data_IF_297135324799
#
_entry.id   IF_297135324799
#
_cell.length_a   1.000
_cell.length_b   1.000
_cell.length_c   1.000
_cell.angle_alpha   90.00
_cell.angle_beta   90.00
_cell.angle_gamma   90.00
#
_symmetry.space_group_name_H-M   'P 1'
#
loop_
_entity.id
_entity.type
_entity.pdbx_description
1 polymer ?
#
# COMPACT_ATOMS: atom_id res chain seq x y z
N UNK A 1 -11.88 41.77 -42.31
CA UNK A 1 -10.66 43.12 -41.97
C UNK A 1 -10.11 42.51 -41.30
N UNK A 2 -8.62 42.28 -41.46
CA UNK A 2 -7.25 42.84 -40.95
C UNK A 2 -6.13 42.01 -41.21
N UNK A 3 -5.69 42.69 -42.78
CA UNK A 3 -4.77 42.49 -43.19
C UNK A 3 -3.30 43.15 -42.10
N UNK A 4 -2.50 41.49 -41.84
CA UNK A 4 -1.61 41.41 -40.76
C UNK A 4 -0.20 41.19 -41.63
N UNK A 5 0.42 42.15 -42.54
CA UNK A 5 1.48 41.84 -43.65
C UNK A 5 2.92 41.72 -42.07
N UNK A 6 3.32 40.44 -42.18
CA UNK A 6 4.89 40.17 -41.19
C UNK A 6 5.92 39.94 -42.03
N UNK A 7 6.47 41.24 -42.64
CA UNK A 7 7.92 41.07 -43.29
C UNK A 7 9.02 41.00 -42.66
N UNK A 8 9.37 39.17 -42.34
CA UNK A 8 10.92 39.32 -41.76
C UNK A 8 12.21 38.90 -42.26
N UNK A 9 13.09 39.72 -42.17
CA UNK A 9 14.23 40.23 -42.69
C UNK A 9 14.84 39.06 -43.02
N UNK A 10 15.31 38.89 -43.80
CA UNK A 10 16.49 37.56 -44.53
C UNK A 10 18.20 38.27 -43.91
N UNK A 11 18.62 37.57 -43.29
CA UNK A 11 20.04 37.89 -42.81
C UNK A 11 20.92 36.64 -43.36
N UNK A 12 21.33 37.05 -44.68
CA UNK A 12 22.48 36.40 -45.04
C UNK A 12 23.46 35.41 -44.43
N UNK A 13 23.34 34.51 -45.28
CA UNK A 13 24.78 33.79 -45.59
C UNK A 13 24.08 32.91 -46.76
N UNK A 14 25.12 33.29 -48.31
CA UNK A 14 25.46 33.08 -49.62
C UNK A 14 26.30 31.94 -49.01
N UNK A 15 25.39 30.56 -49.75
CA UNK A 15 25.83 29.45 -50.62
C UNK A 15 24.79 29.11 -51.68
N UNK A 16 25.92 29.29 -52.55
CA UNK A 16 25.19 29.80 -54.11
C UNK A 16 25.24 28.52 -55.39
N UNK A 17 24.63 26.94 -54.34
CA UNK A 17 24.53 25.41 -55.56
C UNK A 17 23.58 25.14 -54.49
N UNK A 18 22.61 24.43 -55.59
CA UNK A 18 21.48 23.75 -55.47
C UNK A 18 20.16 24.82 -55.09
N UNK A 19 19.48 24.77 -56.37
CA UNK A 19 18.18 24.88 -55.97
C UNK A 19 17.45 23.29 -56.36
N UNK A 20 17.19 22.55 -54.97
CA UNK A 20 16.52 21.45 -55.04
C UNK A 20 15.32 21.87 -55.52
N UNK A 21 14.61 20.93 -56.74
CA UNK A 21 13.19 21.14 -56.64
C UNK A 21 12.01 20.69 -55.76
N UNK A 22 11.66 21.93 -55.37
CA UNK A 22 10.73 21.50 -53.86
C UNK A 22 9.68 20.06 -54.51
N UNK A 23 9.80 19.12 -53.07
CA UNK A 23 8.93 18.40 -53.31
C UNK A 23 7.44 18.86 -53.09
N UNK A 24 6.73 18.64 -54.29
CA UNK A 24 4.98 18.63 -54.47
C UNK A 24 4.51 17.32 -53.88
N UNK A 25 3.64 17.41 -52.17
CA UNK A 25 3.04 16.69 -51.61
C UNK A 25 1.74 16.64 -52.18
N UNK A 26 1.11 17.47 -53.11
CA UNK A 26 -0.18 17.21 -54.31
C UNK A 26 0.00 16.19 -55.34
N UNK A 27 1.14 16.17 -55.66
CA UNK A 27 1.73 15.11 -56.70
C UNK A 27 1.48 13.49 -56.31
N UNK A 28 0.92 12.87 -56.92
CA UNK A 28 0.78 11.34 -57.33
C UNK A 28 2.38 11.14 -57.92
N UNK A 29 3.02 10.76 -57.05
CA UNK A 29 4.69 9.88 -57.31
C UNK A 29 4.26 9.01 -58.04
N UNK A 30 5.00 8.27 -59.19
CA UNK A 30 5.32 7.02 -60.11
C UNK A 30 6.52 6.12 -59.02
N UNK A 31 6.36 5.10 -59.30
CA UNK A 31 7.55 4.24 -58.98
C UNK A 31 9.02 4.60 -59.44
N UNK A 32 9.16 4.69 -60.96
CA UNK A 32 9.93 5.35 -61.36
C UNK A 32 10.93 6.60 -60.71
N UNK A 33 9.60 7.76 -60.18
CA UNK A 33 10.07 9.00 -59.62
C UNK A 33 10.51 8.56 -58.57
N UNK A 34 9.61 7.69 -57.94
CA UNK A 34 10.19 7.63 -56.02
C UNK A 34 11.61 7.32 -56.23
N UNK A 35 12.25 5.95 -57.08
CA UNK A 35 13.10 5.43 -56.96
C UNK A 35 14.75 6.42 -57.77
N UNK A 36 13.84 7.82 -58.29
CA UNK A 36 15.09 8.49 -58.97
C UNK A 36 15.42 9.70 -57.85
N UNK A 37 14.67 9.90 -56.82
CA UNK A 37 14.86 11.14 -56.01
C UNK A 37 16.08 10.32 -54.65
N UNK A 38 16.45 11.61 -54.22
CA UNK A 38 17.66 11.17 -53.08
C UNK A 38 16.84 10.65 -51.73
N UNK A 39 17.60 10.57 -50.76
CA UNK A 39 17.15 10.24 -49.44
C UNK A 39 16.73 11.65 -49.08
N UNK A 40 17.56 12.25 -49.24
CA UNK A 40 16.92 14.06 -48.24
C UNK A 40 15.23 14.14 -48.90
N UNK A 41 15.31 14.24 -50.37
CA UNK A 41 13.70 14.40 -50.97
C UNK A 41 12.89 13.95 -50.87
N UNK A 42 13.03 12.33 -50.32
CA UNK A 42 12.69 11.03 -49.77
C UNK A 42 11.75 11.43 -48.31
N UNK A 43 12.63 11.97 -47.31
CA UNK A 43 12.40 13.13 -46.29
C UNK A 43 11.56 13.43 -46.33
N UNK A 44 12.04 14.86 -46.72
CA UNK A 44 11.08 15.98 -46.80
C UNK A 44 9.45 16.05 -47.51
N UNK A 45 9.34 14.81 -48.28
CA UNK A 45 8.51 13.61 -49.03
C UNK A 45 7.75 13.69 -48.18
N UNK A 46 8.03 12.42 -47.16
CA UNK A 46 7.91 11.76 -46.05
C UNK A 46 6.82 12.42 -45.01
N UNK A 47 7.80 13.18 -44.42
CA UNK A 47 7.45 14.57 -43.65
C UNK A 47 6.19 15.48 -44.15
N UNK A 48 6.08 16.04 -45.00
CA UNK A 48 5.15 16.99 -45.46
C UNK A 48 4.12 15.96 -45.93
N UNK A 49 4.06 14.71 -46.05
CA UNK A 49 2.61 13.93 -45.75
C UNK A 49 1.70 13.89 -44.85
N UNK A 50 2.40 14.12 -43.76
CA UNK A 50 2.09 14.45 -42.10
C UNK A 50 1.50 15.76 -41.42
N UNK A 51 1.83 16.52 -42.68
CA UNK A 51 2.08 17.94 -42.32
C UNK A 51 3.15 18.36 -41.58
N UNK A 52 4.21 17.76 -41.43
CA UNK A 52 5.58 18.01 -40.99
C UNK A 52 6.69 18.37 -41.29
N UNK A 53 6.55 19.99 -40.97
CA UNK A 53 8.00 20.85 -41.99
C UNK A 53 9.34 21.41 -40.79
N UNK A 54 9.84 20.49 -41.71
CA UNK A 54 11.30 20.50 -40.96
C UNK A 54 12.09 21.70 -41.00
N UNK A 55 11.68 22.70 -40.45
CA UNK A 55 12.49 24.24 -40.65
C UNK A 55 13.72 24.45 -40.21
N UNK A 56 14.34 23.56 -39.38
CA UNK A 56 15.72 23.44 -38.74
C UNK A 56 16.59 22.40 -38.91
N UNK A 57 17.25 22.00 -39.04
CA UNK A 57 18.65 20.89 -39.28
C UNK A 57 19.93 21.10 -39.17
N UNK A 58 20.65 21.19 -38.38
CA UNK A 58 21.89 21.48 -37.89
C UNK A 58 22.48 19.96 -37.66
N UNK A 59 23.84 20.00 -38.07
CA UNK A 59 24.55 18.62 -37.44
C UNK A 59 25.40 19.27 -36.42
N UNK A 60 25.38 18.76 -35.94
CA UNK A 60 26.61 18.74 -34.81
C UNK A 60 28.01 19.21 -34.78
N UNK A 61 28.61 18.58 -35.31
CA UNK A 61 29.92 18.99 -36.19
C UNK A 61 30.29 19.09 -37.47
N UNK A 62 29.68 20.22 -37.73
CA UNK A 62 29.79 20.84 -38.98
C UNK A 62 31.60 20.63 -39.73
N UNK A 63 32.40 20.06 -39.03
CA UNK A 63 33.59 20.36 -39.55
C UNK A 63 34.14 18.87 -38.72
N UNK A 64 34.13 17.87 -39.57
CA UNK A 64 34.80 16.28 -39.05
C UNK A 64 35.96 16.10 -38.56
N UNK A 65 36.33 15.14 -37.66
CA UNK A 65 37.77 14.56 -37.18
C UNK A 65 38.36 15.67 -36.41
N UNK A 66 38.02 16.68 -35.84
CA UNK A 66 37.91 17.54 -34.90
C UNK A 66 39.05 16.99 -33.43
N UNK A 67 39.80 17.75 -33.02
CA UNK A 67 40.25 17.11 -31.48
C UNK A 67 38.75 16.71 -30.83
N UNK A 68 37.84 18.22 -30.76
CA UNK A 68 36.61 18.79 -29.77
C UNK A 68 35.62 17.19 -29.86
N UNK A 69 35.29 16.83 -31.24
CA UNK A 69 34.44 15.67 -31.30
C UNK A 69 34.82 14.84 -31.17
N UNK A 70 36.73 14.38 -31.31
CA UNK A 70 36.87 12.92 -30.47
C UNK A 70 36.93 12.48 -29.42
N UNK A 71 36.61 14.11 -28.72
CA UNK A 71 36.42 14.28 -26.76
C UNK A 71 35.14 13.62 -26.41
N UNK A 72 34.25 14.09 -27.01
CA UNK A 72 32.59 14.37 -27.08
C UNK A 72 32.34 12.63 -27.45
N UNK A 73 32.70 12.36 -28.29
CA UNK A 73 33.02 10.60 -28.71
C UNK A 73 33.17 10.13 -27.28
N UNK A 74 34.38 9.87 -26.77
CA UNK A 74 34.98 9.52 -26.26
C UNK A 74 34.59 9.53 -24.33
N UNK A 75 33.61 10.92 -24.11
CA UNK A 75 32.92 10.85 -23.26
C UNK A 75 31.68 10.38 -23.16
N UNK A 76 31.33 9.95 -24.51
CA UNK A 76 29.94 9.11 -24.54
C UNK A 76 30.34 7.91 -24.19
N UNK A 77 31.07 7.33 -24.96
CA UNK A 77 31.67 5.75 -25.32
C UNK A 77 32.36 5.54 -23.79
N UNK A 78 32.79 6.22 -22.65
CA UNK A 78 32.97 6.07 -21.42
C UNK A 78 31.62 6.08 -20.45
N UNK A 79 30.75 6.44 -20.48
CA UNK A 79 29.60 6.15 -20.03
C UNK A 79 28.68 4.70 -20.32
N UNK A 80 28.64 4.61 -21.88
CA UNK A 80 28.60 2.94 -22.26
C UNK A 80 29.39 2.00 -21.63
N UNK A 81 30.98 2.22 -21.36
CA UNK A 81 32.07 1.69 -21.18
C UNK A 81 31.65 1.14 -19.83
N UNK A 82 31.48 2.36 -18.87
CA UNK A 82 30.92 2.31 -17.25
C UNK A 82 29.73 0.99 -17.18
N UNK A 83 29.07 1.55 -18.11
CA UNK A 83 27.61 0.66 -18.17
C UNK A 83 27.73 -1.00 -18.22
N UNK A 84 28.48 -1.21 -19.08
CA UNK A 84 29.28 -3.05 -19.34
C UNK A 84 30.11 -3.12 -18.51
N UNK A 85 31.29 -2.28 -18.00
CA UNK A 85 31.79 -2.80 -16.76
C UNK A 85 30.70 -3.28 -15.65
N UNK A 86 29.82 -2.57 -14.91
CA UNK A 86 29.21 -2.09 -14.00
C UNK A 86 27.81 -3.22 -13.92
N UNK A 87 27.35 -4.08 -15.42
CA UNK A 87 26.82 -5.24 -15.84
C UNK A 87 27.58 -6.78 -15.51
N UNK A 88 28.77 -6.29 -15.99
CA UNK A 88 29.67 -7.91 -16.08
C UNK A 88 29.55 -7.86 -14.47
N UNK A 89 29.98 -6.39 -13.97
CA UNK A 89 30.50 -6.94 -12.17
C UNK A 89 29.49 -7.36 -11.72
N UNK A 90 27.87 -6.81 -12.10
CA UNK A 90 26.77 -7.40 -11.37
C UNK A 90 26.19 -9.13 -11.46
N UNK A 91 26.86 -9.21 -12.72
CA UNK A 91 26.95 -11.10 -12.94
C UNK A 91 27.90 -11.79 -12.22
N UNK A 92 29.26 -10.88 -11.73
CA UNK A 92 30.06 -12.09 -11.74
C UNK A 92 29.55 -11.67 -9.76
N UNK A 93 29.29 -10.83 -9.44
CA UNK A 93 28.56 -10.89 -7.93
C UNK A 93 27.71 -11.09 -7.41
N UNK A 94 26.80 -11.24 -8.51
CA UNK A 94 25.19 -12.21 -8.61
C UNK A 94 25.72 -13.41 -8.31
N UNK A 95 26.54 -14.19 -9.53
CA UNK A 95 26.95 -15.22 -9.38
C UNK A 95 28.27 -15.98 -8.24
N UNK A 96 29.22 -15.22 -7.75
CA UNK A 96 30.26 -15.48 -7.48
C UNK A 96 30.36 -15.18 -5.88
N UNK A 97 29.29 -13.91 -5.34
CA UNK A 97 29.44 -13.52 -4.31
C UNK A 97 29.06 -14.70 -3.08
N UNK A 98 29.94 -14.49 -1.60
CA UNK A 98 28.74 -15.38 -0.86
C UNK A 98 27.38 -14.61 -0.19
N UNK A 99 26.33 -14.91 -0.96
CA UNK A 99 25.08 -14.77 -0.72
C UNK A 99 24.21 -15.15 0.32
N UNK A 100 24.82 -16.53 0.90
CA UNK A 100 24.30 -17.26 1.94
C UNK A 100 23.83 -16.48 3.18
N UNK A 101 23.02 -16.43 4.06
CA UNK A 101 23.19 -15.60 5.60
C UNK A 101 23.60 -15.73 6.45
N UNK A 102 24.39 -14.85 7.00
CA UNK A 102 25.27 -15.24 7.77
C UNK A 102 25.14 -14.42 8.64
N UNK A 103 25.31 -14.69 9.98
CA UNK A 103 25.03 -13.84 11.14
C UNK A 103 25.91 -12.92 11.86
N UNK A 104 25.79 -12.12 12.64
CA UNK A 104 26.74 -11.38 13.35
C UNK A 104 27.85 -12.26 14.16
N UNK A 105 29.05 -12.21 13.99
CA UNK A 105 29.98 -12.92 14.73
C UNK A 105 30.50 -14.54 13.83
N UNK A 106 29.67 -14.42 12.53
CA UNK A 106 30.50 -15.22 11.58
C UNK A 106 31.38 -14.71 10.60
N UNK A 107 32.43 -15.96 10.26
CA UNK A 107 33.33 -15.44 9.35
C UNK A 107 32.87 -14.78 7.73
N UNK A 108 32.05 -14.97 7.41
CA UNK A 108 31.17 -13.98 6.14
C UNK A 108 30.33 -13.08 6.30
N UNK A 109 29.62 -12.94 7.29
CA UNK A 109 28.94 -11.69 7.86
C UNK A 109 29.26 -10.53 7.04
N UNK A 110 30.46 -9.86 6.99
CA UNK A 110 31.24 -8.70 6.55
C UNK A 110 30.52 -8.77 4.62
N UNK A 111 31.03 -10.39 4.10
CA UNK A 111 31.11 -10.17 2.86
C UNK A 111 28.91 -10.97 2.50
N UNK A 112 28.56 -11.04 3.37
CA UNK A 112 27.13 -11.38 3.20
C UNK A 112 26.17 -10.05 3.17
N UNK A 113 26.68 -9.40 4.40
CA UNK A 113 26.22 -7.52 4.53
C UNK A 113 26.15 -6.58 3.00
N UNK A 114 27.29 -6.86 2.60
CA UNK A 114 27.67 -6.54 1.48
C UNK A 114 27.32 -6.85 -0.11
N UNK A 115 26.39 -8.13 -0.11
CA UNK A 115 25.97 -8.32 -1.29
C UNK A 115 24.76 -8.06 -1.64
N UNK A 116 23.92 -7.31 -1.31
CA UNK A 116 22.62 -6.47 -1.74
C UNK A 116 22.89 -5.31 -1.85
N UNK A 117 23.78 -4.18 -0.88
CA UNK A 117 23.99 -2.81 -1.62
C UNK A 117 24.74 -3.40 -3.03
N UNK A 118 25.83 -3.98 -3.02
CA UNK A 118 26.95 -4.45 -4.25
C UNK A 118 26.13 -4.97 -5.77
N UNK A 119 24.78 -5.64 -5.24
CA UNK A 119 24.00 -5.92 -6.75
C UNK A 119 23.39 -4.91 -7.07
N UNK A 120 22.68 -4.18 -6.26
CA UNK A 120 22.49 -2.40 -6.63
C UNK A 120 23.26 -1.84 -6.97
N UNK A 121 24.06 -1.49 -6.66
CA UNK A 121 25.03 -0.56 -7.18
C UNK A 121 25.44 -1.07 -8.74
N UNK A 122 25.78 -2.29 -8.89
CA UNK A 122 26.13 -2.16 -9.66
C UNK A 122 25.19 -2.75 -11.20
N UNK A 123 24.07 -2.44 -10.90
CA UNK A 123 22.73 -2.79 -11.50
C UNK A 123 22.29 -1.26 -12.16
N UNK A 124 22.57 -0.49 -10.76
CA UNK A 124 22.31 0.82 -10.93
C UNK A 124 23.23 1.76 -11.69
N UNK A 125 24.62 1.80 -11.57
CA UNK A 125 25.24 2.16 -12.46
C UNK A 125 25.20 1.74 -13.71
N UNK A 126 24.77 0.30 -14.25
CA UNK A 126 24.49 -0.19 -15.30
C UNK A 126 23.52 0.50 -16.29
N UNK A 127 22.49 0.79 -15.56
CA UNK A 127 21.38 1.50 -16.47
C UNK A 127 21.52 2.64 -16.36
N UNK A 128 22.00 3.63 -15.36
CA UNK A 128 22.31 5.02 -15.17
C UNK A 128 23.27 5.53 -16.21
N UNK A 129 24.49 4.45 -16.43
CA UNK A 129 25.16 4.79 -17.75
C UNK A 129 24.96 4.51 -18.88
N UNK A 130 23.91 3.65 -19.39
CA UNK A 130 23.11 3.46 -20.24
C UNK A 130 22.37 5.04 -20.78
N UNK A 131 21.48 5.25 -19.50
CA UNK A 131 20.62 6.52 -20.47
C UNK A 131 21.17 7.60 -19.81
N UNK A 132 22.43 7.84 -19.18
CA UNK A 132 23.28 9.23 -19.10
C UNK A 132 24.32 9.02 -20.49
N UNK A 133 24.90 7.86 -21.28
CA UNK A 133 25.42 7.69 -22.10
C UNK A 133 24.53 7.96 -23.35
N UNK A 134 23.28 7.32 -23.76
CA UNK A 134 21.90 7.76 -24.53
C UNK A 134 21.74 9.13 -24.49
N UNK A 135 21.28 9.76 -23.59
CA UNK A 135 21.40 11.48 -23.58
C UNK A 135 22.57 12.37 -23.64
N UNK A 136 23.47 11.38 -23.58
CA UNK A 136 24.85 12.46 -24.48
C UNK A 136 24.83 12.51 -25.34
N UNK A 137 24.47 11.14 -26.09
CA UNK A 137 24.63 10.96 -27.52
C UNK A 137 23.63 11.89 -28.08
N UNK A 138 22.42 11.73 -27.71
CA UNK A 138 21.38 12.57 -28.32
C UNK A 138 21.68 13.92 -27.95
N UNK A 139 22.27 14.59 -27.21
CA UNK A 139 22.61 16.36 -27.01
C UNK A 139 24.22 16.49 -28.07
N UNK A 140 25.17 15.33 -28.41
CA UNK A 140 26.40 15.60 -28.79
C UNK A 140 26.38 15.40 -30.60
N UNK A 141 25.51 14.05 -30.33
CA UNK A 141 25.66 14.04 -32.09
C UNK A 141 24.56 13.55 -32.71
N UNK A 142 23.39 13.84 -32.43
CA UNK A 142 21.76 13.94 -32.92
C UNK A 142 21.63 15.01 -33.30
N UNK A 143 21.94 15.51 -34.99
CA UNK A 143 21.41 17.14 -35.48
C UNK A 143 20.35 17.27 -34.81
N UNK A 144 20.14 18.74 -34.35
CA UNK A 144 19.65 19.23 -33.70
C UNK A 144 18.22 19.78 -34.95
N UNK A 145 16.98 19.43 -34.61
CA UNK A 145 15.92 19.69 -35.39
C UNK A 145 14.89 20.12 -34.69
N UNK A 146 14.31 21.13 -35.29
CA UNK A 146 13.03 22.08 -34.97
C UNK A 146 11.76 21.23 -36.61
N UNK A 147 11.34 20.09 -36.31
CA UNK A 147 10.03 20.18 -36.80
C UNK A 147 8.44 21.00 -35.95
N UNK A 148 7.92 21.43 -37.21
CA UNK A 148 6.47 21.97 -37.12
C UNK A 148 5.43 21.12 -36.97
N UNK A 149 4.72 20.59 -36.62
CA UNK A 149 3.63 19.75 -37.17
C UNK A 149 2.05 20.57 -37.05
N UNK A 150 1.70 20.72 -38.01
CA UNK A 150 0.20 21.22 -37.84
C UNK A 150 -0.57 20.16 -36.92
N UNK A 151 -1.35 20.85 -35.96
CA UNK A 151 -2.47 19.85 -35.17
C UNK A 151 -3.75 19.52 -36.19
N UNK A 152 -3.82 18.50 -36.68
CA UNK A 152 -5.51 18.21 -36.99
C UNK A 152 -6.32 18.35 -35.56
N UNK A 153 -6.35 18.52 -34.51
CA UNK A 153 -7.07 18.66 -33.09
C UNK A 153 -8.35 19.93 -33.75
N UNK A 154 -9.69 19.66 -32.72
CA UNK A 154 -10.70 20.25 -33.03
C UNK A 154 -11.62 19.13 -33.66
N UNK A 155 -12.89 19.74 -34.20
CA UNK A 155 -13.99 19.29 -34.82
C UNK A 155 -13.31 18.68 -36.47
N UNK A 156 -13.82 16.62 -36.37
CA UNK A 156 -13.57 16.61 -37.40
C UNK A 156 -14.36 17.21 -38.60
N UNK A 157 -14.27 16.72 -39.80
CA UNK A 157 -14.70 17.78 -41.32
C UNK A 157 -16.19 17.35 -41.38
N UNK A 158 -17.02 18.19 -41.62
CA UNK A 158 -18.36 18.20 -41.38
C UNK A 158 -18.74 16.78 -42.19
N UNK A 159 -17.67 16.85 -43.67
CA UNK A 159 -17.79 15.23 -44.10
C UNK A 159 -17.94 14.99 -43.77
N UNK A 160 -17.02 14.41 -42.62
CA UNK A 160 -17.07 12.88 -41.98
C UNK A 160 -17.71 12.74 -40.85
N UNK A 161 -18.31 13.78 -40.07
CA UNK A 161 -19.17 13.67 -39.06
C UNK A 161 -20.91 13.67 -39.57
N UNK A 162 -20.92 14.40 -40.35
CA UNK A 162 -22.55 13.81 -41.37
C UNK A 162 -22.58 12.01 -42.09
N UNK A 163 -21.42 11.93 -42.69
CA UNK A 163 -21.08 10.48 -43.52
C UNK A 163 -21.55 9.69 -42.34
N UNK A 164 -20.81 9.75 -41.33
CA UNK A 164 -20.65 8.75 -40.20
C UNK A 164 -21.81 9.05 -39.25
N UNK A 165 -22.87 9.94 -38.99
CA UNK A 165 -23.80 10.17 -38.58
C UNK A 165 -24.80 9.63 -39.20
N UNK A 166 -25.00 9.69 -40.69
CA UNK A 166 -25.79 8.75 -41.53
C UNK A 166 -25.73 7.28 -41.97
N UNK A 167 -24.08 7.02 -41.54
CA UNK A 167 -23.98 5.51 -41.79
C UNK A 167 -24.63 4.56 -40.71
N UNK A 168 -24.22 5.40 -39.23
CA UNK A 168 -25.15 4.90 -37.95
C UNK A 168 -26.49 4.74 -37.51
N UNK A 169 -26.87 6.39 -38.45
CA UNK A 169 -28.13 6.57 -38.43
C UNK A 169 -29.04 4.74 -39.64
N UNK A 170 -28.17 5.14 -40.69
CA UNK A 170 -29.19 3.87 -41.77
C UNK A 170 -28.44 2.33 -41.34
N UNK A 171 -27.76 2.22 -40.50
CA UNK A 171 -27.43 1.09 -39.65
C UNK A 171 -28.92 0.81 -39.00
N UNK A 172 -28.97 1.85 -38.31
CA UNK A 172 -29.77 1.56 -37.13
C UNK A 172 -31.31 1.07 -38.06
N UNK A 173 -31.61 2.04 -38.59
CA UNK A 173 -33.21 2.36 -39.40
C UNK A 173 -33.23 0.97 -40.18
N UNK A 174 -32.32 0.49 -40.86
CA UNK A 174 -31.92 -0.73 -42.21
C UNK A 174 -32.06 -2.20 -41.20
N UNK A 175 -31.74 -2.23 -39.56
CA UNK A 175 -31.34 -2.97 -38.71
C UNK A 175 -33.18 -3.11 -38.69
N UNK A 176 -34.26 -2.20 -38.65
CA UNK A 176 -35.38 -2.17 -38.30
C UNK A 176 -35.32 -2.53 -36.71
N UNK A 177 -34.46 -2.47 -36.07
CA UNK A 177 -34.83 -2.72 -34.19
C UNK A 177 -35.76 -2.07 -33.81
N UNK A 178 -35.81 -0.79 -34.32
CA UNK A 178 -36.82 0.51 -33.40
C UNK A 178 -37.69 0.17 -33.33
N UNK A 179 -38.10 -0.93 -34.32
CA UNK A 179 -39.99 -0.85 -34.49
C UNK A 179 -40.20 -2.32 -33.44
N UNK A 180 -39.44 -3.40 -33.16
CA UNK A 180 -39.18 -4.38 -32.58
C UNK A 180 -39.34 -4.38 -31.24
N UNK A 181 -40.34 -3.98 -30.70
CA UNK A 181 -40.48 -3.87 -29.04
C UNK A 181 -40.15 -4.89 -28.29
N UNK A 182 -40.55 -5.93 -29.14
CA UNK A 182 -40.48 -7.19 -28.32
C UNK A 182 -39.27 -8.01 -27.96
N UNK A 183 -38.34 -7.88 -29.47
CA UNK A 183 -36.96 -7.79 -29.44
C UNK A 183 -36.16 -7.22 -28.42
N UNK A 184 -36.70 -5.86 -27.89
CA UNK A 184 -35.88 -4.90 -27.27
C UNK A 184 -36.23 -5.19 -26.25
N UNK A 185 -37.56 -5.35 -25.95
CA UNK A 185 -37.68 -5.76 -24.13
C UNK A 185 -36.67 -6.83 -23.93
N UNK A 186 -37.02 -7.80 -24.81
CA UNK A 186 -36.21 -9.36 -24.10
C UNK A 186 -34.65 -8.78 -23.83
N UNK A 187 -34.15 -8.33 -25.07
CA UNK A 187 -32.68 -8.11 -24.60
C UNK A 187 -32.33 -7.03 -23.08
N UNK A 188 -33.44 -6.33 -22.88
CA UNK A 188 -33.20 -5.37 -21.49
C UNK A 188 -33.16 -6.58 -21.05
N UNK A 189 -33.72 -7.18 -20.74
CA UNK A 189 -34.71 -8.18 -19.72
C UNK A 189 -33.34 -9.29 -19.25
N UNK A 190 -33.00 -10.02 -20.98
CA UNK A 190 -32.13 -10.94 -20.86
C UNK A 190 -30.34 -10.16 -20.93
N UNK A 191 -30.05 -9.16 -20.87
CA UNK A 191 -28.97 -8.46 -20.54
C UNK A 191 -28.88 -7.83 -19.04
N UNK A 192 -30.33 -7.22 -18.60
CA UNK A 192 -29.98 -7.31 -17.04
C UNK A 192 -30.24 -8.23 -16.52
N UNK A 193 -30.66 -9.52 -16.41
CA UNK A 193 -30.76 -10.84 -15.79
C UNK A 193 -29.11 -11.06 -15.93
N UNK A 194 -28.64 -11.16 -17.23
CA UNK A 194 -26.95 -11.51 -16.70
C UNK A 194 -25.87 -10.98 -16.65
N UNK A 195 -25.96 -9.27 -16.35
CA UNK A 195 -25.88 -8.28 -15.60
C UNK A 195 -25.95 -8.82 -14.53
N UNK A 196 -26.90 -8.56 -13.85
CA UNK A 196 -27.28 -9.02 -12.40
C UNK A 196 -26.52 -10.32 -11.77
N UNK A 197 -26.70 -11.35 -12.77
CA UNK A 197 -25.83 -13.02 -12.60
C UNK A 197 -24.26 -12.54 -12.78
N UNK A 198 -23.75 -11.73 -13.24
CA UNK A 198 -22.21 -11.32 -13.47
C UNK A 198 -21.81 -10.52 -12.35
N UNK A 199 -22.87 -10.13 -11.30
CA UNK A 199 -22.79 -9.25 -10.19
C UNK A 199 -22.71 -10.13 -8.93
N UNK A 200 -23.58 -11.29 -9.22
CA UNK A 200 -23.92 -12.03 -7.99
C UNK A 200 -23.31 -12.84 -7.47
N UNK A 201 -21.72 -13.44 -8.10
CA UNK A 201 -20.56 -13.76 -7.20
C UNK A 201 -19.66 -12.82 -6.21
N UNK A 202 -19.90 -11.57 -6.03
CA UNK A 202 -19.11 -10.53 -5.47
C UNK A 202 -20.35 -10.83 -3.86
N UNK A 203 -21.60 -11.12 -4.25
CA UNK A 203 -22.17 -11.58 -2.63
C UNK A 203 -21.48 -12.68 -2.03
N UNK A 204 -20.63 -13.31 -2.27
CA UNK A 204 -19.57 -14.32 -1.61
C UNK A 204 -18.59 -13.29 -0.63
N UNK A 205 -18.40 -12.33 -0.87
CA UNK A 205 -16.99 -11.89 -0.34
C UNK A 205 -18.51 -10.88 0.79
N UNK A 206 -19.31 -10.79 1.12
CA UNK A 206 -20.47 -10.13 2.06
C UNK A 206 -20.92 -11.08 2.65
N UNK A 207 -20.12 -11.53 4.01
CA UNK A 207 -20.26 -12.00 5.12
C UNK A 207 -21.35 -11.34 6.11
N UNK A 208 -22.03 -12.43 6.58
CA UNK A 208 -22.54 -11.58 8.07
C UNK A 208 -21.87 -12.14 9.49
N UNK A 209 -21.42 -10.55 10.03
CA UNK A 209 -20.72 -10.87 10.80
C UNK A 209 -21.73 -11.12 12.45
N UNK A 210 -22.52 -11.54 11.94
CA UNK A 210 -23.45 -11.57 13.18
C UNK A 210 -24.22 -13.42 13.25
N UNK A 211 -23.73 -14.32 12.55
CA UNK A 211 -24.62 -15.50 12.10
C UNK A 211 -24.43 -16.23 13.47
N UNK A 212 -23.61 -15.97 14.10
CA UNK A 212 -23.69 -16.89 15.57
C UNK A 212 -24.54 -16.42 16.48
N UNK A 213 -24.98 -14.65 16.46
CA UNK A 213 -26.10 -14.22 17.72
C UNK A 213 -24.88 -14.18 18.38
N UNK A 214 -25.23 -13.93 19.79
CA UNK A 214 -24.54 -13.76 21.06
C UNK A 214 -23.08 -14.01 20.82
N UNK A 215 -22.99 -15.53 20.29
CA UNK A 215 -21.56 -15.67 19.87
C UNK A 215 -20.64 -15.26 18.78
N UNK A 216 -21.30 -14.29 18.19
CA UNK A 216 -20.58 -13.79 17.15
C UNK A 216 -19.32 -13.17 17.60
N UNK A 217 -17.92 -13.14 16.54
CA UNK A 217 -16.51 -12.84 17.09
C UNK A 217 -16.75 -11.20 17.61
N UNK A 218 -17.40 -10.24 17.58
CA UNK A 218 -17.10 -9.42 17.84
C UNK A 218 -17.67 -9.06 19.44
N UNK A 219 -18.13 -9.95 19.84
CA UNK A 219 -19.11 -10.18 21.25
C UNK A 219 -18.50 -10.59 22.36
N UNK A 220 -17.62 -11.76 21.74
CA UNK A 220 -16.90 -12.85 22.67
C UNK A 220 -15.27 -12.47 22.77
N UNK A 221 -14.55 -13.35 23.48
CA UNK A 221 -13.46 -13.31 23.60
C UNK A 221 -12.90 -14.85 24.19
N UNK A 222 -11.55 -14.81 24.02
CA UNK A 222 -10.62 -15.91 24.98
C UNK A 222 -11.51 -16.13 26.89
N UNK A 223 -11.50 -14.92 27.18
CA UNK A 223 -11.91 -15.15 28.24
C UNK A 223 -13.80 -15.03 28.59
N UNK A 224 -14.66 -15.21 27.57
CA UNK A 224 -16.12 -16.12 27.62
C UNK A 224 -16.04 -17.12 28.09
N UNK A 225 -16.49 -17.78 28.96
CA UNK A 225 -16.60 -18.97 29.40
C UNK A 225 -17.62 -19.71 29.03
N UNK A 226 -17.03 -21.25 28.49
CA UNK A 226 -17.86 -21.95 27.68
C UNK A 226 -18.99 -22.43 28.52
N UNK A 227 -18.85 -22.75 29.72
CA UNK A 227 -20.46 -22.87 30.47
C UNK A 227 -20.28 -22.21 31.87
N UNK A 228 -21.37 -22.76 32.51
CA UNK A 228 -21.28 -21.52 34.00
C UNK A 228 -20.20 -22.54 34.51
N UNK A 229 -19.39 -21.80 35.27
CA UNK A 229 -18.22 -21.93 36.40
C UNK A 229 -17.20 -22.14 35.91
N UNK A 230 -17.25 -22.28 34.29
CA UNK A 230 -15.44 -22.70 34.01
C UNK A 230 -14.31 -22.17 34.37
N UNK A 231 -13.51 -22.35 35.02
CA UNK A 231 -12.39 -21.73 35.27
C UNK A 231 -11.67 -21.76 34.14
N UNK A 232 -11.46 -19.86 34.17
CA UNK A 232 -9.84 -19.77 33.28
C UNK A 232 -9.00 -19.22 34.14
N UNK A 233 -7.75 -19.75 34.28
CA UNK A 233 -6.34 -19.02 34.61
C UNK A 233 -6.46 -18.10 34.17
N UNK A 234 -5.37 -17.04 34.60
CA UNK A 234 -4.68 -15.97 34.26
C UNK A 234 -3.22 -16.91 33.99
N UNK A 235 -2.74 -16.87 33.09
CA UNK A 235 -1.26 -17.94 32.17
C UNK A 235 -0.64 -16.43 31.84
N UNK A 236 0.78 -16.72 32.05
CA UNK A 236 1.98 -16.23 31.44
C UNK A 236 2.16 -16.90 30.00
N UNK A 237 2.90 -16.05 28.99
CA UNK A 237 3.40 -16.16 27.85
C UNK A 237 4.75 -16.64 28.12
N UNK A 238 5.49 -17.82 28.11
CA UNK A 238 6.62 -18.38 28.26
C UNK A 238 7.33 -17.93 26.73
N UNK A 239 6.79 -17.96 25.62
CA UNK A 239 7.00 -18.10 24.48
C UNK A 239 7.00 -19.61 23.46
N UNK A 240 6.39 -20.25 24.55
CA UNK A 240 6.38 -21.85 24.46
C UNK A 240 4.91 -22.18 24.71
N UNK A 241 4.02 -22.23 23.56
CA UNK A 241 2.39 -22.88 23.95
C UNK A 241 2.20 -23.97 25.10
N UNK A 242 3.20 -25.01 24.90
CA UNK A 242 2.88 -25.93 25.56
C UNK A 242 3.96 -25.77 26.85
N UNK A 243 4.21 -24.77 27.29
CA UNK A 243 4.48 -24.50 28.70
C UNK A 243 3.62 -23.85 29.33
N UNK A 244 2.82 -23.78 30.33
CA UNK A 244 1.80 -23.59 30.58
C UNK A 244 2.28 -23.13 32.51
N UNK A 245 2.58 -21.68 32.60
CA UNK A 245 3.02 -21.35 33.90
C UNK A 245 1.55 -20.23 34.26
N UNK A 246 1.30 -20.74 35.00
CA UNK A 246 -0.22 -19.92 35.76
C UNK A 246 0.25 -18.64 36.74
N UNK A 247 -0.12 -17.92 36.81
CA UNK A 247 -0.01 -16.89 37.50
C UNK A 247 -0.45 -16.74 39.26
N UNK A 248 0.59 -16.71 40.17
CA UNK A 248 0.42 -16.37 41.66
C UNK A 248 -0.09 -15.15 42.09
N UNK A 249 -0.55 -14.35 42.73
CA UNK A 249 -0.37 -12.95 43.44
C UNK A 249 0.94 -12.50 44.08
N UNK A 250 1.85 -13.71 44.72
CA UNK A 250 2.83 -13.32 44.84
C UNK A 250 3.73 -13.34 43.82
N UNK A 251 3.88 -13.38 42.82
CA UNK A 251 4.93 -13.85 41.39
C UNK A 251 4.71 -12.25 41.27
N UNK A 252 3.85 -11.37 41.67
CA UNK A 252 4.12 -10.38 41.20
C UNK A 252 4.72 -8.72 41.87
N UNK A 253 5.64 -7.96 42.14
CA UNK A 253 5.92 -7.05 43.12
C UNK A 253 5.07 -5.64 43.20
N UNK A 254 4.57 -5.08 43.93
CA UNK A 254 3.85 -3.61 44.04
C UNK A 254 4.54 -2.81 43.15
N UNK A 255 3.64 -2.39 41.95
CA UNK A 255 3.53 -1.82 40.91
C UNK A 255 4.43 -2.55 39.67
N UNK A 256 4.09 -3.61 39.78
CA UNK A 256 4.67 -4.71 38.78
C UNK A 256 3.19 -4.81 37.38
N UNK A 257 3.63 -4.80 36.37
CA UNK A 257 2.67 -5.28 35.32
C UNK A 257 3.47 -6.67 34.91
N UNK A 258 2.07 -7.56 34.31
CA UNK A 258 2.39 -8.38 33.77
C UNK A 258 1.14 -8.67 32.37
N UNK A 259 1.85 -9.35 31.47
CA UNK A 259 0.60 -9.66 30.00
C UNK A 259 0.75 -10.49 30.52
N UNK A 260 -1.04 -11.20 30.79
CA UNK A 260 -1.59 -12.78 31.07
C UNK A 260 -2.67 -12.74 30.18
N UNK A 261 -3.38 -14.23 29.85
CA UNK A 261 -3.82 -14.85 28.83
C UNK A 261 -4.61 -16.08 29.63
N UNK A 262 -5.44 -15.94 28.67
CA UNK A 262 -6.59 -17.24 29.21
C UNK A 262 -6.12 -18.47 29.17
N UNK A 263 -6.15 -19.47 29.79
CA UNK A 263 -5.69 -20.46 29.98
C UNK A 263 -7.17 -21.61 30.68
N UNK A 264 -7.71 -22.64 30.24
CA UNK A 264 -8.18 -23.76 30.51
C UNK A 264 -7.63 -24.87 30.36
N UNK A 265 -7.88 -25.56 31.46
CA UNK A 265 -7.54 -27.19 31.82
C UNK A 265 -7.59 -28.30 30.68
N UNK A 266 -9.02 -27.32 30.29
CA UNK A 266 -9.16 -28.59 28.76
C UNK A 266 -8.70 -28.37 27.57
N UNK A 267 -7.85 -27.01 27.33
CA UNK A 267 -6.99 -27.01 26.22
C UNK A 267 -5.46 -27.50 26.74
N UNK A 268 -5.12 -28.54 27.25
CA UNK A 268 -3.75 -28.80 27.66
C UNK A 268 -3.58 -29.74 26.52
N UNK A 269 -2.56 -29.58 26.05
CA UNK A 269 -2.22 -30.57 24.76
C UNK A 269 -3.13 -30.33 23.13
N UNK A 270 -3.88 -29.69 23.03
CA UNK A 270 -4.51 -29.27 22.29
C UNK A 270 -3.81 -27.97 21.50
N UNK A 271 -2.51 -27.98 20.45
CA UNK A 271 -1.47 -26.91 20.31
C UNK A 271 -2.95 -26.06 19.34
N UNK A 272 -3.68 -26.16 18.79
CA UNK A 272 -4.49 -24.96 18.12
C UNK A 272 -5.15 -23.77 19.16
N UNK A 273 -6.07 -24.71 20.30
CA UNK A 273 -6.29 -24.09 21.34
C UNK A 273 -5.45 -23.31 22.14
N UNK A 274 -4.02 -23.88 22.64
CA UNK A 274 -3.31 -23.13 22.92
C UNK A 274 -2.60 -22.00 22.46
N UNK A 275 -2.09 -21.80 21.01
CA UNK A 275 -1.89 -21.59 20.15
C UNK A 275 -3.10 -20.39 20.17
N UNK A 276 -4.80 -20.22 20.00
CA UNK A 276 -5.63 -19.59 19.79
C UNK A 276 -5.49 -18.45 20.92
N UNK A 277 -5.49 -19.39 22.21
CA UNK A 277 -5.19 -18.46 23.83
C UNK A 277 -4.15 -17.59 23.93
N UNK A 278 -3.36 -17.86 23.85
CA UNK A 278 -1.80 -16.52 23.51
C UNK A 278 -1.88 -16.01 22.17
N UNK A 279 -2.32 -15.96 21.20
CA UNK A 279 -2.39 -15.51 19.70
C UNK A 279 -3.83 -14.59 19.75
N UNK A 280 -5.52 -15.04 20.41
CA UNK A 280 -6.32 -14.52 19.79
C UNK A 280 -6.32 -12.80 20.18
N UNK A 281 -6.37 -12.23 19.12
CA UNK A 281 -6.83 -10.83 19.13
C UNK A 281 -7.02 -9.56 20.25
N UNK A 282 -8.20 -10.32 21.11
CA UNK A 282 -8.74 -9.89 22.39
C UNK A 282 -8.35 -10.80 23.75
N UNK A 283 -7.69 -11.66 23.66
CA UNK A 283 -6.97 -12.31 25.05
C UNK A 283 -5.54 -11.92 25.82
N UNK A 284 -5.34 -10.76 25.12
CA UNK A 284 -4.17 -10.02 26.17
C UNK A 284 -4.66 -9.44 27.22
N UNK A 285 -4.56 -9.41 28.39
CA UNK A 285 -4.83 -8.60 29.70
C UNK A 285 -3.85 -8.46 30.38
N UNK A 286 -3.33 -6.96 30.93
CA UNK A 286 -2.62 -6.78 31.71
C UNK A 286 -3.21 -6.45 32.77
N UNK A 287 -2.40 -7.31 33.55
CA UNK A 287 -2.63 -7.50 34.97
C UNK A 287 -1.51 -6.37 36.08
N UNK A 288 -1.94 -6.06 36.80
CA UNK A 288 -1.32 -4.47 37.66
C UNK A 288 -1.18 -5.03 38.83
N UNK A 289 -0.42 -5.09 39.29
CA UNK A 289 -0.30 -4.99 41.29
C UNK A 289 0.04 -3.36 41.25
N UNK A 290 -0.89 -2.88 42.00
CA UNK A 290 -0.92 -1.49 42.36
C UNK A 290 0.53 -1.52 43.59
N UNK A 291 0.37 -0.70 44.00
CA UNK A 291 1.08 -0.48 45.63
C UNK A 291 -0.23 -0.13 46.31
N UNK A 292 -0.20 -0.59 47.42
CA UNK A 292 -1.12 -0.26 48.32
C UNK A 292 -2.17 1.10 48.65
N UNK A 293 -1.32 1.43 48.69
CA UNK A 293 -1.57 3.18 48.86
C UNK A 293 -2.24 3.94 47.36
N UNK A 294 -2.16 3.60 46.22
CA UNK A 294 -2.45 3.94 45.04
C UNK A 294 -4.01 3.02 44.76
N UNK A 295 -3.91 1.42 45.11
CA UNK A 295 -5.11 0.53 45.29
C UNK A 295 -5.64 1.20 46.42
N UNK A 296 -5.83 1.56 47.48
CA UNK A 296 -6.68 2.64 48.12
C UNK A 296 -7.32 3.57 47.94
N UNK A 297 -7.03 4.56 47.27
CA UNK A 297 -7.01 5.47 46.00
C UNK A 297 -7.83 5.89 44.67
N UNK A 298 -8.14 4.05 44.82
CA UNK A 298 -8.56 3.44 43.03
C UNK A 298 -10.32 3.88 43.04
N UNK A 299 -10.21 4.75 42.17
CA UNK A 299 -11.79 5.05 41.88
C UNK A 299 -12.32 3.61 40.46
N UNK A 300 -13.13 3.03 41.35
CA UNK A 300 -13.58 2.36 40.57
C UNK A 300 -15.04 2.34 39.48
N UNK A 301 -15.01 1.62 39.04
CA UNK A 301 -16.82 2.05 37.62
C UNK A 301 -17.72 1.24 38.50
N UNK A 302 -18.57 2.07 38.09
CA UNK A 302 -19.83 1.67 38.31
C UNK A 302 -20.12 0.38 37.98
N UNK A 303 -20.76 -0.28 38.46
CA UNK A 303 -21.00 -1.94 37.97
C UNK A 303 -19.46 -2.82 37.73
N UNK A 304 -18.71 -2.75 38.28
CA UNK A 304 -17.16 -3.02 38.14
C UNK A 304 -16.17 -3.39 39.46
N UNK A 305 -17.24 -3.00 40.31
CA UNK A 305 -16.92 -2.39 42.10
C UNK A 305 -16.03 -3.47 43.01
N UNK A 306 -16.35 -4.78 41.71
CA UNK A 306 -15.94 -6.09 43.01
C UNK A 306 -15.08 -7.17 41.78
N UNK A 307 -14.31 -5.69 40.65
CA UNK A 307 -13.46 -7.13 39.60
C UNK A 307 -12.22 -6.82 40.01
N UNK A 308 -11.58 -6.48 41.24
CA UNK A 308 -10.13 -6.06 41.78
C UNK A 308 -10.10 -7.48 42.41
N UNK A 309 -8.97 -8.14 42.67
CA UNK A 309 -8.67 -9.17 44.18
C UNK A 309 -7.71 -8.49 44.73
N UNK A 310 -7.79 -7.67 45.64
CA UNK A 310 -6.78 -6.82 46.63
C UNK A 310 -6.16 -5.96 45.80
N UNK A 311 -5.29 -5.90 46.03
CA UNK A 311 -4.37 -4.38 44.99
C UNK A 311 -4.02 -4.85 43.44
N UNK A 312 -4.85 -6.02 42.95
CA UNK A 312 -4.59 -6.40 41.61
C UNK A 312 -5.77 -6.17 40.77
N UNK A 313 -5.67 -5.21 39.57
CA UNK A 313 -6.78 -5.09 38.67
C UNK A 313 -5.79 -5.44 36.83
N UNK A 314 -6.97 -5.94 36.73
CA UNK A 314 -6.71 -6.40 35.03
C UNK A 314 -7.26 -5.77 34.27
N UNK A 315 -6.71 -4.74 33.48
CA UNK A 315 -6.95 -4.18 32.39
C UNK A 315 -6.93 -4.89 30.91
N UNK A 316 -8.03 -4.76 30.09
CA UNK A 316 -7.29 -5.37 28.61
C UNK A 316 -6.36 -4.56 28.02
N UNK A 317 -5.57 -5.39 26.90
CA UNK A 317 -4.90 -4.64 26.43
C UNK A 317 -4.86 -3.72 25.30
N UNK A 318 -6.46 -4.29 24.68
CA UNK A 318 -6.57 -3.87 23.25
C UNK A 318 -7.10 -2.50 23.18
N UNK A 319 -6.13 -1.39 22.89
CA UNK A 319 -6.91 0.20 23.09
C UNK A 319 -8.15 0.33 22.46
N UNK A 320 -8.93 1.05 22.97
CA UNK A 320 -10.44 1.53 22.51
C UNK A 320 -10.51 2.24 21.34
N UNK A 321 -9.20 2.32 21.07
CA UNK A 321 -9.45 3.57 19.84
C UNK A 321 -9.28 2.63 18.66
N UNK A 322 -8.51 2.09 17.97
CA UNK A 322 -7.56 1.27 17.00
C UNK A 322 -7.27 -0.10 17.13
N UNK A 323 -7.55 -0.91 18.58
CA UNK A 323 -7.18 -1.58 18.60
C UNK A 323 -5.83 -2.25 18.68
N UNK A 324 -4.76 -1.38 19.24
CA UNK A 324 -3.15 -1.53 19.61
C UNK A 324 -3.31 -2.43 20.64
N UNK A 325 -2.31 -3.28 21.14
CA UNK A 325 -2.27 -3.39 22.58
C UNK A 325 -1.05 -2.26 23.13
N UNK A 326 -1.98 -1.34 24.33
CA UNK A 326 -1.24 -0.78 25.09
C UNK A 326 -0.32 -1.56 25.97
N UNK A 327 0.67 -1.77 25.67
CA UNK A 327 1.77 -2.98 26.26
C UNK A 327 2.57 -1.62 27.47
N UNK A 328 2.75 -0.61 27.23
CA UNK A 328 3.48 0.38 28.06
C UNK A 328 2.97 0.81 29.33
N UNK A 329 3.55 0.56 30.49
CA UNK A 329 3.20 0.74 32.46
C UNK A 329 4.18 2.07 32.41
N UNK A 330 3.47 3.20 33.05
CA UNK A 330 4.63 3.84 33.71
C UNK A 330 4.32 3.44 34.94
N UNK A 331 5.28 2.99 36.10
CA UNK A 331 4.74 2.61 37.23
C UNK A 331 4.79 3.70 38.44
N UNK A 332 5.24 4.95 38.34
CA UNK A 332 5.35 6.15 39.17
C UNK A 332 3.92 6.80 39.09
N UNK A 333 2.96 6.46 37.74
CA UNK A 333 1.63 7.54 37.57
C UNK A 333 0.97 6.70 37.38
N UNK A 334 0.97 5.23 36.96
CA UNK A 334 0.18 4.01 37.07
C UNK A 334 -0.53 4.57 36.00
N UNK A 335 -0.29 5.07 34.79
CA UNK A 335 -0.24 5.11 33.44
C UNK A 335 -0.06 4.31 32.36
N UNK A 336 -1.17 3.88 31.46
CA UNK A 336 -1.41 2.81 30.54
C UNK A 336 -1.16 3.39 29.46
N UNK A 337 -0.16 2.95 28.78
CA UNK A 337 -0.13 4.08 27.56
C UNK A 337 0.10 3.13 26.22
N UNK A 338 -0.88 3.68 25.20
CA UNK A 338 -0.50 2.82 23.63
C UNK A 338 0.26 3.33 22.56
N UNK A 339 1.36 2.48 21.99
CA UNK A 339 2.76 2.84 21.86
C UNK A 339 1.48 3.54 20.45
N UNK A 340 0.70 2.91 19.81
CA UNK A 340 0.12 3.30 18.15
C UNK A 340 -0.06 4.87 18.30
N UNK A 341 -0.52 5.06 19.05
CA UNK A 341 -1.83 6.91 18.87
C UNK A 341 -1.48 7.72 20.14
N UNK A 342 -1.13 7.01 21.01
CA UNK A 342 -0.28 7.77 22.72
C UNK A 342 -1.68 7.85 23.84
N UNK A 343 -2.76 6.93 23.07
CA UNK A 343 -3.49 7.13 24.32
C UNK A 343 -3.46 6.38 25.59
N UNK A 344 -3.24 7.89 26.80
CA UNK A 344 -3.35 7.27 27.66
C UNK A 344 -4.29 7.44 28.46
N UNK A 345 -4.15 5.69 29.57
CA UNK A 345 -5.09 5.34 30.15
C UNK A 345 -5.21 5.28 32.09
N UNK A 346 -6.28 5.79 32.39
CA UNK A 346 -5.54 5.79 34.54
C UNK A 346 -5.99 4.60 34.88
N UNK A 347 -4.95 3.87 35.20
CA UNK A 347 -5.30 2.65 36.14
C UNK A 347 -5.59 2.88 37.25
N UNK A 348 -5.33 4.09 37.87
CA UNK A 348 -6.37 4.59 39.48
C UNK A 348 -7.66 5.15 39.07
N UNK A 349 -8.49 5.19 37.75
CA UNK A 349 -9.68 5.36 37.66
C UNK A 349 -10.08 4.35 36.34
N UNK A 350 -9.88 3.38 36.59
CA UNK A 350 -11.00 2.36 35.74
C UNK A 350 -10.37 2.35 34.38
N UNK A 351 -9.31 2.71 34.17
CA UNK A 351 -8.31 2.61 32.66
C UNK A 351 -9.16 3.74 31.68
N UNK A 352 -9.69 4.59 32.30
CA UNK A 352 -10.55 6.26 31.83
C UNK A 352 -9.19 6.94 30.55
N UNK A 353 -9.60 7.29 29.75
CA UNK A 353 -8.59 7.93 28.50
C UNK A 353 -8.46 9.38 29.77
N UNK A 354 -7.24 9.25 29.75
CA UNK A 354 -6.49 10.53 30.13
C UNK A 354 -5.85 11.61 28.60
N UNK A 355 -5.64 11.26 27.76
CA UNK A 355 -4.74 11.92 26.75
C UNK A 355 -5.11 10.70 25.61
N UNK A 356 -4.99 11.65 24.13
CA UNK A 356 -4.83 10.61 22.86
C UNK A 356 -6.40 10.76 22.61
N UNK A 357 -6.57 10.11 21.38
CA UNK A 357 -7.80 9.25 20.53
C UNK A 357 -8.55 8.42 21.13
N UNK A 358 -8.39 7.99 22.42
CA UNK A 358 -9.47 7.09 22.78
C UNK A 358 -10.50 7.68 23.75
N UNK A 359 -11.57 7.44 23.30
CA UNK A 359 -12.81 8.34 24.22
C UNK A 359 -13.69 6.79 25.02
N UNK A 360 -13.10 5.73 25.34
CA UNK A 360 -13.78 4.85 25.91
C UNK A 360 -12.59 4.31 26.86
N UNK A 361 -12.76 3.86 28.44
CA UNK A 361 -12.26 3.11 29.29
C UNK A 361 -12.26 2.17 28.80
N UNK A 362 -10.52 1.69 29.64
CA UNK A 362 -10.59 0.36 28.80
C UNK A 362 -11.11 -0.78 29.67
N UNK A 363 -12.01 -2.34 29.15
CA UNK A 363 -12.37 -3.13 29.97
C UNK A 363 -11.84 -3.92 30.68
N UNK A 364 -12.10 -3.85 32.18
CA UNK A 364 -11.34 -4.47 33.44
C UNK A 364 -12.63 -5.91 33.22
N UNK A 365 -11.35 -7.10 33.69
CA UNK A 365 -11.63 -8.30 33.52
C UNK A 365 -11.79 -8.08 34.88
N UNK A 366 -13.28 -9.34 35.74
CA UNK A 366 -12.88 -9.80 37.26
C UNK A 366 -11.91 -10.62 37.24
N UNK A 367 -11.39 -10.68 38.20
CA UNK A 367 -9.96 -11.26 38.74
C UNK A 367 -10.31 -11.91 40.62
N UNK A 368 -10.41 -12.92 40.59
CA UNK A 368 -10.08 -13.51 41.88
C UNK A 368 -8.95 -14.95 41.92
N UNK A 369 -8.83 -15.31 43.30
CA UNK A 369 -7.90 -16.53 43.28
C UNK A 369 -8.35 -17.84 43.98
N UNK A 370 -8.52 -18.71 43.61
CA UNK A 370 -9.03 -20.42 43.18
C UNK A 370 -8.25 -20.90 44.72
N UNK A 371 -9.05 -21.91 45.32
CA UNK A 371 -8.62 -23.06 46.07
C UNK A 371 -6.83 -23.34 45.90
N UNK A 372 -6.03 -23.41 45.27
CA UNK A 372 -5.26 -23.57 44.60
C UNK A 372 -3.94 -22.37 45.17
N UNK A 373 -4.43 -21.16 45.24
CA UNK A 373 -3.63 -20.25 45.28
C UNK A 373 -3.33 -19.79 43.79
N UNK A 374 -3.97 -19.68 42.74
CA UNK A 374 -3.83 -18.83 41.54
C UNK A 374 -5.02 -17.91 41.44
N UNK A 375 -4.65 -16.89 40.49
CA UNK A 375 -5.14 -15.97 39.89
C UNK A 375 -6.35 -16.90 38.28
N UNK A 376 -7.52 -16.43 38.68
CA UNK A 376 -8.78 -17.14 38.09
C UNK A 376 -9.34 -15.44 37.65
N UNK A 377 -10.32 -15.87 36.30
CA UNK A 377 -10.98 -14.68 35.72
C UNK A 377 -12.38 -15.03 36.93
N UNK A 378 -13.22 -14.23 37.10
CA UNK A 378 -14.44 -14.39 38.02
C UNK A 378 -15.90 -13.97 37.07
N UNK A 379 -15.67 -14.55 35.83
CA UNK A 379 -15.97 -14.15 34.34
C UNK A 379 -15.89 -13.11 33.41
N UNK A 380 -16.43 -13.16 32.22
CA UNK A 380 -16.59 -12.72 31.19
C UNK A 380 -16.12 -11.06 31.52
N UNK A 381 -15.77 -9.96 30.72
CA UNK A 381 -15.51 -8.40 30.51
C UNK A 381 -17.36 -8.17 30.22
N UNK A 382 -17.72 -6.97 30.91
CA UNK A 382 -19.20 -6.26 30.54
C UNK A 382 -19.05 -5.99 29.14
N UNK A 383 -17.95 -5.34 28.95
CA UNK A 383 -17.30 -4.67 27.62
C UNK A 383 -16.91 -5.44 26.11
N UNK A 384 -17.70 -5.32 25.12
CA UNK A 384 -17.15 -5.77 23.82
C UNK A 384 -15.70 -4.95 23.81
N UNK A 385 -14.63 -5.96 23.62
CA UNK A 385 -13.21 -5.89 23.47
C UNK A 385 -12.36 -4.89 22.32
N UNK A 386 -12.08 -3.91 22.64
CA UNK A 386 -11.33 -3.37 21.63
C UNK A 386 -11.98 -1.98 21.07
N UNK A 387 -11.39 -1.76 19.52
CA UNK A 387 -12.11 -0.58 19.12
C UNK A 387 -13.86 -0.42 19.21
N UNK A 388 -14.74 0.95 18.77
CA UNK A 388 -16.11 0.46 18.39
C UNK A 388 -16.26 -0.30 17.31
N UNK A 389 -17.36 -0.54 17.41
CA UNK A 389 -17.97 -0.79 16.03
C UNK A 389 -20.17 -0.52 15.87
N UNK A 390 -20.44 -0.51 14.88
CA UNK A 390 -21.48 0.26 15.10
C UNK A 390 -22.80 -0.37 15.65
N UNK A 391 -22.64 -1.35 15.89
CA UNK A 391 -23.87 -2.15 16.60
C UNK A 391 -23.40 -2.10 17.93
N UNK A 392 -22.06 -1.83 18.77
CA UNK A 392 -22.07 -1.76 20.19
C UNK A 392 -23.29 -0.59 20.97
N UNK A 393 -23.28 -1.59 21.83
CA UNK A 393 -24.14 -0.30 22.80
C UNK A 393 -23.76 0.94 23.24
N UNK A 394 -24.50 1.98 22.96
CA UNK A 394 -24.25 3.06 23.48
C UNK A 394 -24.03 3.85 25.40
N UNK A 395 -23.18 3.63 26.27
CA UNK A 395 -23.70 3.58 27.70
C UNK A 395 -24.00 4.67 27.90
N UNK A 396 -24.97 5.30 27.30
CA UNK A 396 -25.90 5.94 28.40
C UNK A 396 -26.67 5.06 29.58
N UNK A 397 -26.92 4.07 29.41
CA UNK A 397 -28.03 3.40 29.75
C UNK A 397 -27.61 2.15 31.01
N UNK A 398 -25.96 2.05 31.30
CA UNK A 398 -25.78 1.21 32.60
C UNK A 398 -25.63 1.80 33.56
N UNK A 399 -25.80 3.16 33.80
CA UNK A 399 -26.11 3.57 35.18
C UNK A 399 -27.30 3.44 35.76
N UNK A 400 -28.29 2.87 35.27
CA UNK A 400 -29.80 2.62 35.18
C UNK A 400 -30.64 1.25 35.80
N UNK A 401 -29.67 -0.03 35.68
CA UNK A 401 -29.97 -0.70 36.00
C UNK A 401 -29.23 -1.73 37.59
#
# INVERSE_FOLDING_TARGET
>A
MSDGESRRTDSGHNDDSNKVDKVDVNKKYTDEELAGMTREQLVELGTNLDHVDVAYRRDRWAVKGTRAEKRAERSVAAWFTLAGVSAVAFIAIYLFWPWQYAGMGEVNYGAYTLYTPLIGLTMGLAILGVGVGAVQFTKKFIPEEVSIQDRHDGSSSEVDRRTVVAELGDSFETSTLGRRKVIKRSLFFGGGALGIMALMPLGGLIKNPWAEGDKSPLWVSGWTPRYAGETIYLRRDTGRPHDVVLVRPEDMDAGAMETVFPFREADRGDDHALLMSLRGIRNSVMLIRLRTEDAEKAIKRKGQESFNYGDYFAYSKICTHLGCPTSLFEQQTNRILCPCHQSQFNALEYGKPLFGPAARALPQLPITVNEEGFLVANGDFIEALGPAFWERPNREAESES
#
